data_IF_210168145537
#
_entry.id   IF_210168145537
#
_cell.length_a   1.000
_cell.length_b   1.000
_cell.length_c   1.000
_cell.angle_alpha   90.00
_cell.angle_beta   90.00
_cell.angle_gamma   90.00
#
_symmetry.space_group_name_H-M   'P 1'
#
loop_
_entity.id
_entity.type
_entity.pdbx_description
1 polymer ?
#
# COMPACT_ATOMS: atom_id res chain seq x y z
N UNK A 1 -23.02 -22.63 -19.05
CA UNK A 1 -22.70 -21.52 -19.27
C UNK A 1 -21.49 -21.90 -17.86
N UNK A 2 -20.14 -21.80 -17.95
CA UNK A 2 -19.51 -21.77 -17.26
C UNK A 2 -18.78 -20.28 -16.95
N UNK A 3 -19.71 -20.24 -15.47
CA UNK A 3 -19.02 -18.89 -14.68
C UNK A 3 -17.52 -18.30 -14.46
N UNK A 4 -17.02 -17.27 -14.70
CA UNK A 4 -15.84 -17.38 -14.35
C UNK A 4 -15.79 -16.48 -13.27
N UNK A 5 -15.26 -16.98 -12.02
CA UNK A 5 -15.06 -16.48 -10.64
C UNK A 5 -14.33 -15.28 -10.97
N UNK A 6 -14.90 -14.35 -10.30
CA UNK A 6 -13.53 -13.15 -10.01
C UNK A 6 -12.51 -12.98 -9.19
N UNK A 7 -11.71 -13.74 -9.38
CA UNK A 7 -10.25 -14.03 -8.87
C UNK A 7 -9.60 -13.04 -8.56
N UNK A 8 -9.99 -11.90 -9.04
CA UNK A 8 -9.39 -10.48 -8.98
C UNK A 8 -9.67 -9.79 -7.06
N UNK A 9 -11.17 -9.97 -6.99
CA UNK A 9 -11.48 -9.03 -6.34
C UNK A 9 -10.63 -9.65 -4.44
N UNK A 10 -11.08 -10.64 -4.05
CA UNK A 10 -10.59 -11.02 -2.61
C UNK A 10 -9.21 -11.11 -1.98
N UNK A 11 -8.05 -10.67 -3.34
CA UNK A 11 -6.51 -10.49 -2.51
C UNK A 11 -6.49 -9.45 -2.98
N UNK A 12 -7.00 -8.27 -3.42
CA UNK A 12 -6.53 -6.98 -3.60
C UNK A 12 -7.16 -6.39 -2.64
N UNK A 13 -8.59 -6.77 -2.02
CA UNK A 13 -8.98 -6.28 -0.81
C UNK A 13 -8.65 -6.73 0.68
N UNK A 14 -7.89 -7.62 0.66
CA UNK A 14 -6.69 -8.34 1.49
C UNK A 14 -5.10 -7.57 1.38
N UNK A 15 -4.81 -7.20 0.39
CA UNK A 15 -3.71 -6.54 0.12
C UNK A 15 -3.89 -5.33 0.86
N UNK A 16 -4.99 -4.45 0.04
CA UNK A 16 -5.47 -3.14 1.13
C UNK A 16 -5.67 -3.30 2.43
N UNK A 17 -6.41 -4.25 2.93
CA UNK A 17 -6.49 -4.17 4.38
C UNK A 17 -5.30 -4.08 5.32
N UNK A 18 -4.56 -5.41 4.67
CA UNK A 18 -2.90 -5.41 5.42
C UNK A 18 -2.17 -3.96 5.44
N UNK A 19 -2.21 -3.13 3.85
CA UNK A 19 -1.73 -2.04 3.65
C UNK A 19 -1.66 -0.68 4.71
N UNK A 20 -3.42 -0.87 5.19
CA UNK A 20 -4.12 0.27 5.78
C UNK A 20 -3.64 -0.23 7.45
N UNK A 21 -3.39 -1.45 7.85
CA UNK A 21 -2.85 -1.98 9.25
C UNK A 21 -1.67 -1.45 9.03
N UNK A 22 -0.92 -1.67 8.45
CA UNK A 22 0.69 -1.26 8.68
C UNK A 22 0.87 -0.09 8.61
N UNK A 23 0.81 0.65 8.07
CA UNK A 23 0.04 2.54 8.21
C UNK A 23 0.06 2.62 9.43
N UNK A 24 -1.27 1.90 10.26
CA UNK A 24 -2.04 2.48 11.33
C UNK A 24 -1.62 2.27 12.63
N UNK A 25 -0.98 1.20 12.71
CA UNK A 25 0.01 0.51 13.54
C UNK A 25 1.13 1.28 14.36
N UNK A 26 1.44 2.12 13.22
CA UNK A 26 2.85 2.73 13.88
C UNK A 26 2.67 4.34 13.99
N UNK A 27 2.22 4.55 15.15
CA UNK A 27 1.94 6.36 15.29
C UNK A 27 2.68 7.03 14.37
N UNK A 28 4.18 6.56 14.17
CA UNK A 28 5.11 7.82 13.79
C UNK A 28 4.74 7.64 12.25
N UNK A 29 4.41 6.68 11.45
CA UNK A 29 3.88 6.66 9.96
C UNK A 29 2.63 6.63 10.21
N UNK A 30 1.61 7.07 10.86
CA UNK A 30 0.31 7.47 10.97
C UNK A 30 0.06 8.92 11.00
N UNK A 31 1.16 9.35 11.26
CA UNK A 31 1.05 11.19 11.76
C UNK A 31 1.94 11.86 10.44
N UNK A 32 2.95 10.59 9.56
CA UNK A 32 3.09 11.76 8.33
C UNK A 32 2.15 11.92 7.24
N UNK A 33 2.66 12.91 6.62
CA UNK A 33 1.17 13.42 5.60
C UNK A 33 1.52 12.76 4.50
N UNK A 34 2.07 12.00 3.92
CA UNK A 34 2.43 10.98 2.75
C UNK A 34 1.32 9.79 3.34
N UNK A 35 1.67 9.29 4.18
CA UNK A 35 1.09 7.94 4.90
C UNK A 35 -0.64 8.44 4.74
N UNK A 36 -0.88 9.64 5.25
CA UNK A 36 -2.59 10.02 5.34
C UNK A 36 -2.78 10.34 3.93
N UNK A 37 -2.46 10.99 2.82
CA UNK A 37 -2.49 11.02 1.12
C UNK A 37 -2.60 9.52 0.70
N UNK A 38 -1.63 8.34 1.13
CA UNK A 38 -1.67 7.33 1.12
C UNK A 38 -3.39 6.43 1.29
N UNK A 39 -3.55 7.16 2.72
CA UNK A 39 -4.56 6.10 3.01
C UNK A 39 -6.42 6.96 1.96
N UNK A 40 -5.73 8.54 1.64
CA UNK A 40 -6.86 8.92 0.91
C UNK A 40 -7.00 8.38 -0.30
N UNK A 41 -5.72 7.89 -1.01
CA UNK A 41 -5.71 7.50 -2.39
C UNK A 41 -6.43 5.93 -2.24
N UNK A 42 -6.21 5.14 -1.15
CA UNK A 42 -6.62 3.99 -0.55
C UNK A 42 -8.34 3.72 -0.85
N UNK A 43 -9.27 4.88 0.04
CA UNK A 43 -10.26 4.97 0.15
C UNK A 43 -11.07 5.22 -1.05
N UNK A 44 -10.25 6.16 -2.31
CA UNK A 44 -10.43 6.34 -3.74
C UNK A 44 -10.46 5.37 -4.78
N UNK A 45 -9.76 3.70 -4.10
CA UNK A 45 -9.52 3.22 -5.29
C UNK A 45 -8.37 3.30 -5.80
N UNK A 46 -7.05 4.15 -5.52
CA UNK A 46 -6.34 4.56 -6.16
C UNK A 46 -4.58 3.75 -5.29
N UNK A 47 -4.48 2.75 -5.24
CA UNK A 47 -3.97 1.84 -4.99
C UNK A 47 -2.76 2.05 -5.26
N UNK A 48 -2.76 2.20 -6.42
CA UNK A 48 -0.90 2.01 -6.99
C UNK A 48 -0.44 3.56 -6.74
N UNK A 49 -1.29 4.62 -6.48
CA UNK A 49 -0.69 5.53 -6.40
C UNK A 49 -0.26 5.93 -4.80
N UNK A 50 -1.31 5.21 -4.15
CA UNK A 50 -0.51 5.75 -2.71
C UNK A 50 0.90 4.61 -2.71
N UNK A 51 0.82 3.37 -3.51
CA UNK A 51 2.15 2.73 -3.45
C UNK A 51 3.32 3.66 -3.59
N UNK A 52 3.06 4.65 -4.80
CA UNK A 52 4.32 5.20 -5.17
C UNK A 52 4.96 6.28 -4.28
N UNK A 53 3.50 6.57 -3.33
CA UNK A 53 3.88 8.05 -2.68
C UNK A 53 3.98 7.42 -1.61
N UNK A 54 3.99 6.03 -0.97
CA UNK A 54 4.88 5.40 0.69
C UNK A 54 6.10 5.35 -0.35
N UNK A 55 6.37 4.63 -1.18
CA UNK A 55 8.12 4.41 -1.79
C UNK A 55 8.86 5.95 -1.37
N UNK A 56 8.27 7.16 -2.49
CA UNK A 56 9.00 8.14 -2.34
C UNK A 56 9.79 8.64 -0.74
N UNK A 57 8.70 8.18 0.37
CA UNK A 57 8.87 8.53 1.76
C UNK A 57 9.82 7.82 2.12
N UNK A 58 9.70 6.11 2.07
CA UNK A 58 9.89 5.40 2.85
C UNK A 58 11.64 5.46 2.03
N UNK A 59 11.89 5.65 1.11
CA UNK A 59 13.14 5.70 0.69
C UNK A 59 13.56 6.79 1.51
N UNK A 60 12.98 8.14 1.90
CA UNK A 60 13.48 8.79 2.87
C UNK A 60 13.58 8.82 4.16
N UNK A 61 12.60 8.00 4.53
CA UNK A 61 12.59 8.10 6.27
C UNK A 61 13.16 6.51 6.64
N UNK A 62 15.15 6.25 6.72
CA UNK A 62 15.43 5.02 6.46
C UNK A 62 14.39 4.74 7.92
N UNK A 63 14.25 3.92 7.74
CA UNK A 63 12.94 2.82 7.56
C UNK A 63 12.69 2.16 9.43
N UNK A 64 12.22 3.12 10.10
CA UNK A 64 10.58 3.00 11.73
C UNK A 64 9.90 1.62 11.46
N UNK A 65 9.65 1.55 10.09
CA UNK A 65 8.79 0.55 9.83
C UNK A 65 8.89 -0.54 8.55
N UNK A 66 10.32 -1.12 9.02
CA UNK A 66 10.80 -2.66 8.10
C UNK A 66 9.51 -2.90 7.10
N UNK A 67 8.50 -3.53 8.00
CA UNK A 67 7.60 -4.71 7.56
C UNK A 67 6.71 -3.86 6.58
N UNK A 68 6.29 -2.58 6.55
CA UNK A 68 5.25 -1.68 5.73
C UNK A 68 6.64 -1.42 3.89
N UNK A 69 7.73 -1.30 4.65
CA UNK A 69 8.67 -0.96 3.18
C UNK A 69 8.70 -1.70 2.36
N UNK A 70 9.05 -3.07 2.99
CA UNK A 70 8.95 -4.05 2.32
C UNK A 70 7.88 -4.75 1.55
N UNK A 71 6.76 -4.58 2.58
CA UNK A 71 5.25 -4.71 1.80
C UNK A 71 4.73 -4.10 0.90
N UNK A 72 5.46 -2.29 0.18
CA UNK A 72 5.35 -1.54 -0.25
C UNK A 72 6.11 -2.22 -1.76
N UNK A 73 7.14 -2.46 -1.22
CA UNK A 73 8.12 -3.14 -2.32
C UNK A 73 7.67 -4.04 -3.16
N UNK A 74 6.94 -5.09 -2.33
CA UNK A 74 6.54 -6.47 -3.06
C UNK A 74 5.52 -6.15 -3.82
N UNK A 75 4.54 -5.50 -3.22
CA UNK A 75 3.43 -4.62 -3.70
C UNK A 75 3.51 -4.16 -5.44
N UNK A 76 4.67 -2.77 -5.03
CA UNK A 76 5.07 -2.05 -6.54
C UNK A 76 5.64 -2.99 -7.30
N UNK A 77 6.56 -4.28 -7.38
CA UNK A 77 7.20 -5.15 -8.48
C UNK A 77 6.25 -6.16 -8.78
N UNK A 78 5.34 -6.46 -7.77
CA UNK A 78 3.50 -7.40 -8.48
C UNK A 78 3.18 -6.83 -9.45
N UNK A 79 3.16 -5.93 -9.49
CA UNK A 79 2.42 -4.36 -10.12
C UNK A 79 3.26 -3.90 -11.39
N UNK A 80 4.89 -4.18 -11.61
CA UNK A 80 5.81 -3.77 -12.29
C UNK A 80 5.67 -1.70 -12.32
N UNK A 81 5.61 -1.42 -11.08
CA UNK A 81 5.78 0.18 -10.58
C UNK A 81 6.28 0.11 -10.57
N UNK A 82 7.55 0.48 -11.28
CA UNK A 82 8.78 1.35 -11.08
C UNK A 82 8.71 2.38 -11.13
N UNK A 83 8.43 3.28 -10.06
CA UNK A 83 8.52 4.76 -10.53
C UNK A 83 9.58 5.19 -9.30
#
# INVERSE_FOLDING_TARGET
MKETEPTGGSNEIEQTKKLIRLIEQDGHTKSLTVAQMALRDIAVGRIDAALLRLKVDLDKVIVSNRELYNYVLELLEKRGLRG
#
